data_IF_840594925850
#
_entry.id   IF_840594925850
#
_cell.length_a   1.000
_cell.length_b   1.000
_cell.length_c   1.000
_cell.angle_alpha   90.00
_cell.angle_beta   90.00
_cell.angle_gamma   90.00
#
_symmetry.space_group_name_H-M   'P 1'
#
loop_
_entity.id
_entity.type
_entity.pdbx_description
1 polymer ?
#
# COMPACT_ATOMS: atom_id res chain seq x y z
N UNK A 1 -9.12 -5.98 27.92
CA UNK A 1 -8.20 -6.16 29.31
C UNK A 1 -6.80 -5.43 28.77
N UNK A 2 -5.80 -4.80 29.64
CA UNK A 2 -4.98 -4.08 29.69
C UNK A 2 -3.75 -5.14 29.89
N UNK A 3 -2.33 -5.69 29.02
CA UNK A 3 -1.70 -6.19 29.08
C UNK A 3 -0.38 -5.50 29.31
N UNK A 4 0.06 -6.28 30.32
CA UNK A 4 1.43 -5.07 31.20
C UNK A 4 2.37 -6.37 30.75
N UNK A 5 3.76 -5.63 30.17
CA UNK A 5 5.10 -6.12 29.62
C UNK A 5 5.63 -7.39 30.70
N UNK A 6 5.55 -8.12 30.20
CA UNK A 6 6.97 -9.25 31.40
C UNK A 6 7.53 -9.01 32.00
N UNK A 7 8.58 -7.68 31.48
CA UNK A 7 9.60 -6.83 31.78
C UNK A 7 8.93 -5.72 33.41
N UNK A 8 8.11 -5.37 33.26
CA UNK A 8 7.64 -4.41 34.02
C UNK A 8 6.66 -5.41 35.35
N UNK A 9 6.74 -6.93 35.43
CA UNK A 9 6.23 -7.13 36.20
C UNK A 9 6.82 -7.11 37.88
N UNK A 10 8.27 -6.21 37.99
CA UNK A 10 8.86 -5.93 39.11
C UNK A 10 8.23 -5.15 39.80
N UNK A 11 7.22 -3.84 39.07
CA UNK A 11 6.26 -2.73 39.90
C UNK A 11 5.22 -3.07 39.94
N UNK A 12 4.57 -4.63 39.88
CA UNK A 12 3.43 -5.15 40.11
C UNK A 12 2.23 -5.01 39.46
N UNK A 13 1.51 -5.81 38.82
CA UNK A 13 0.00 -5.69 37.84
C UNK A 13 -0.87 -4.79 38.82
N UNK A 14 -0.76 -5.38 40.55
CA UNK A 14 -1.54 -4.82 41.75
C UNK A 14 -1.58 -3.65 41.79
N UNK A 15 -0.17 -3.07 41.66
CA UNK A 15 -0.22 -0.89 41.14
C UNK A 15 -0.53 -0.57 40.49
N UNK A 16 -0.41 -0.78 39.50
CA UNK A 16 -0.87 -0.29 37.79
C UNK A 16 -2.67 -0.22 38.12
N UNK A 17 -2.95 -1.70 38.26
CA UNK A 17 -4.19 -1.74 38.62
C UNK A 17 -4.99 -0.94 39.45
N UNK A 18 -4.56 -1.02 40.79
CA UNK A 18 -5.25 0.25 41.69
C UNK A 18 -5.04 1.81 41.23
N UNK A 19 -4.18 2.32 40.38
CA UNK A 19 -4.02 3.87 40.30
C UNK A 19 -4.73 4.29 39.06
N UNK A 20 -4.81 2.73 38.02
CA UNK A 20 -5.31 3.41 36.29
C UNK A 20 -6.47 2.59 36.29
N UNK A 21 -6.96 1.50 36.82
CA UNK A 21 -8.05 1.11 37.01
C UNK A 21 -9.50 1.63 36.46
N UNK A 22 -9.84 2.63 37.61
CA UNK A 22 -11.00 3.36 37.70
C UNK A 22 -10.55 4.84 36.60
N UNK A 23 -9.98 5.31 36.20
CA UNK A 23 -9.52 6.20 35.08
C UNK A 23 -10.06 5.65 33.66
N UNK A 24 -9.22 4.73 33.44
CA UNK A 24 -9.57 3.70 32.60
C UNK A 24 -11.05 3.23 32.53
N UNK A 25 -11.61 3.02 33.36
CA UNK A 25 -12.86 2.42 33.03
C UNK A 25 -13.90 3.53 33.04
N UNK A 26 -13.67 4.75 33.18
CA UNK A 26 -14.28 6.49 33.18
C UNK A 26 -14.44 6.65 31.94
N UNK A 27 -13.07 6.87 31.03
CA UNK A 27 -12.62 6.99 29.78
C UNK A 27 -13.37 6.12 28.66
N UNK A 28 -13.22 4.49 28.88
CA UNK A 28 -13.69 3.88 28.38
C UNK A 28 -15.53 3.94 28.25
N UNK A 29 -16.23 4.16 29.19
CA UNK A 29 -17.75 3.89 29.35
C UNK A 29 -18.20 4.96 28.66
N UNK A 30 -17.18 6.80 29.22
CA UNK A 30 -17.72 8.36 28.81
C UNK A 30 -17.46 7.99 26.62
N UNK A 31 -16.25 7.07 26.24
CA UNK A 31 -16.16 6.88 24.86
C UNK A 31 -17.33 5.97 23.95
N UNK A 32 -17.68 5.02 24.68
CA UNK A 32 -18.34 3.54 24.00
C UNK A 32 -19.42 4.12 24.21
N UNK A 33 -20.37 4.50 25.08
CA UNK A 33 -21.42 4.64 25.60
C UNK A 33 -21.87 3.89 26.57
N UNK A 34 -21.19 2.95 27.20
CA UNK A 34 -21.51 1.53 27.90
C UNK A 34 -21.53 2.46 29.36
N UNK A 35 -22.96 1.91 30.07
CA UNK A 35 -22.94 1.93 31.59
C UNK A 35 -22.18 1.47 32.09
N UNK A 36 -21.53 0.85 32.23
CA UNK A 36 -20.13 0.33 32.92
C UNK A 36 -19.67 -1.23 32.08
N UNK A 37 -18.14 -0.75 32.63
CA UNK A 37 -17.33 -1.94 31.79
C UNK A 37 -15.95 -1.80 33.04
N UNK A 38 -16.01 -3.45 32.73
CA UNK A 38 -14.97 -4.14 33.56
C UNK A 38 -13.22 -4.08 32.91
N UNK A 39 -12.09 -3.21 33.50
CA UNK A 39 -11.30 -2.85 32.58
C UNK A 39 -10.02 -4.18 33.80
N UNK A 40 -9.54 -5.23 33.17
CA UNK A 40 -8.74 -6.25 33.93
C UNK A 40 -6.90 -6.06 33.43
N UNK A 41 -5.86 -6.02 34.02
CA UNK A 41 -4.59 -6.14 34.00
C UNK A 41 -3.72 -7.20 33.94
N UNK A 42 -3.50 -7.87 33.32
CA UNK A 42 -2.76 -8.95 33.07
C UNK A 42 -1.31 -8.65 32.81
N UNK A 43 -0.53 -9.77 32.86
CA UNK A 43 0.66 -9.85 31.97
C UNK A 43 0.65 -10.50 30.86
N UNK A 44 1.35 -10.02 30.29
CA UNK A 44 2.41 -10.90 28.61
C UNK A 44 1.72 -12.31 28.70
N UNK A 45 2.89 -13.17 29.85
CA UNK A 45 3.15 -14.21 30.43
C UNK A 45 1.74 -15.05 30.63
N UNK A 46 0.82 -14.24 31.32
CA UNK A 46 -0.45 -15.17 31.44
C UNK A 46 -1.63 -14.61 31.10
N UNK A 47 -1.29 -14.44 29.77
CA UNK A 47 -2.53 -14.19 28.76
C UNK A 47 -2.73 -16.09 28.97
N UNK A 48 -3.87 -16.41 28.51
CA UNK A 48 -3.94 -17.51 28.24
C UNK A 48 -3.65 -17.99 26.34
N UNK A 49 -2.52 -18.63 26.43
CA UNK A 49 -2.29 -18.63 24.92
C UNK A 49 -3.40 -19.05 24.03
N UNK A 50 -3.96 -17.95 23.37
CA UNK A 50 -4.78 -18.34 22.27
C UNK A 50 -4.34 -19.41 21.72
N UNK A 51 -5.32 -20.89 22.16
CA UNK A 51 -5.13 -21.83 21.42
C UNK A 51 -4.86 -21.20 19.82
N UNK A 52 -3.71 -22.02 19.55
CA UNK A 52 -3.80 -21.88 17.41
C UNK A 52 -5.01 -22.31 16.89
N UNK A 53 -5.63 -21.94 16.67
CA UNK A 53 -6.62 -22.62 15.75
C UNK A 53 -5.88 -22.06 14.48
N UNK A 54 -5.88 -23.66 13.59
CA UNK A 54 -5.18 -22.91 12.50
C UNK A 54 -4.15 -21.84 11.20
N UNK A 55 -2.99 -21.55 12.53
CA UNK A 55 -1.96 -20.59 11.51
C UNK A 55 -1.36 -21.29 10.34
N UNK A 56 -1.50 -22.46 9.92
CA UNK A 56 -1.03 -23.16 8.75
C UNK A 56 -2.11 -22.56 7.74
N UNK A 57 -3.22 -22.67 7.99
CA UNK A 57 -4.21 -23.01 6.91
C UNK A 57 -4.13 -21.05 6.35
N UNK A 58 -4.39 -20.32 7.95
CA UNK A 58 -4.89 -19.23 7.69
C UNK A 58 -3.24 -18.15 6.77
N UNK A 59 -2.41 -18.62 7.02
CA UNK A 59 -1.09 -17.88 6.40
C UNK A 59 -1.25 -18.61 4.72
N UNK A 60 -1.76 -19.72 4.42
CA UNK A 60 -1.47 -20.22 3.19
C UNK A 60 -3.02 -19.45 2.59
N UNK A 61 -3.89 -19.29 3.10
CA UNK A 61 -5.28 -18.59 2.34
C UNK A 61 -4.78 -17.18 2.31
N UNK A 62 -3.99 -16.24 3.16
CA UNK A 62 -3.30 -15.29 2.69
C UNK A 62 -2.28 -15.20 2.09
N UNK A 63 -1.28 -16.47 2.15
CA UNK A 63 -0.47 -16.16 0.72
C UNK A 63 -0.78 -16.30 -0.91
N UNK A 64 -2.16 -16.87 -0.67
CA UNK A 64 -2.44 -16.61 -2.33
C UNK A 64 -3.28 -15.45 -2.62
N UNK A 65 -4.55 -15.30 -1.31
CA UNK A 65 -4.33 -13.74 -1.67
C UNK A 65 -3.49 -12.30 -2.05
N UNK A 66 -2.22 -12.67 -1.60
CA UNK A 66 -1.47 -11.39 -1.97
C UNK A 66 -0.60 -11.96 -3.33
N UNK A 67 -0.90 -12.99 -3.83
CA UNK A 67 -0.22 -13.70 -5.14
C UNK A 67 -0.93 -13.75 -6.29
N UNK A 68 -2.11 -14.08 -5.73
CA UNK A 68 -3.75 -13.54 -6.85
C UNK A 68 -3.83 -12.24 -7.26
N UNK A 69 -3.44 -11.46 -6.19
CA UNK A 69 -3.16 -9.90 -6.27
C UNK A 69 -1.86 -9.30 -7.13
N UNK A 70 -1.07 -10.18 -6.89
CA UNK A 70 0.47 -9.61 -7.68
C UNK A 70 1.29 -8.83 -6.35
N UNK A 71 1.08 -9.08 -5.47
CA UNK A 71 1.64 -7.80 -4.63
C UNK A 71 2.94 -8.71 -4.19
N UNK A 72 3.89 -7.43 -3.74
CA UNK A 72 5.08 -7.54 -3.33
C UNK A 72 5.20 -7.39 -1.92
N UNK A 73 5.65 -8.40 -1.31
CA UNK A 73 5.64 -8.56 0.09
C UNK A 73 6.06 -7.41 1.20
N UNK A 74 7.23 -7.08 0.56
CA UNK A 74 8.23 -6.25 0.83
C UNK A 74 7.58 -4.88 1.07
N UNK A 75 6.10 -4.54 0.11
CA UNK A 75 5.71 -3.26 0.17
C UNK A 75 4.64 -2.59 0.80
N UNK A 76 4.80 -2.35 2.16
CA UNK A 76 3.76 -1.99 2.88
C UNK A 76 3.71 -0.66 3.46
N UNK A 77 2.79 -0.14 4.36
CA UNK A 77 3.14 1.42 4.87
C UNK A 77 4.41 1.44 6.09
N UNK A 78 4.47 0.43 6.76
CA UNK A 78 5.14 0.35 7.62
C UNK A 78 6.48 0.45 7.15
N UNK A 79 6.82 -0.16 6.03
CA UNK A 79 8.60 -0.27 5.49
C UNK A 79 8.34 0.85 4.24
N UNK A 80 7.12 1.68 4.01
CA UNK A 80 6.99 3.07 3.30
C UNK A 80 7.47 4.37 4.19
N UNK A 81 8.94 4.71 4.28
CA UNK A 81 9.56 5.81 4.57
C UNK A 81 8.86 7.77 3.89
N UNK A 82 8.39 8.01 5.19
CA UNK A 82 7.39 9.04 4.95
C UNK A 82 8.38 10.42 5.21
N UNK A 83 8.63 11.39 4.04
CA UNK A 83 9.21 12.45 4.18
C UNK A 83 8.57 13.47 3.76
N UNK A 84 9.40 15.12 3.74
CA UNK A 84 8.35 15.86 3.15
C UNK A 84 7.88 15.86 1.51
N UNK A 85 8.38 14.97 0.30
CA UNK A 85 8.08 14.72 -0.64
C UNK A 85 7.21 13.93 -1.27
N UNK A 86 6.86 13.24 -0.30
CA UNK A 86 5.76 12.43 -0.25
C UNK A 86 4.24 12.13 0.76
N UNK A 87 5.14 12.85 1.88
CA UNK A 87 3.69 13.01 2.66
C UNK A 87 2.18 12.96 2.41
N UNK A 88 2.06 13.44 1.60
CA UNK A 88 0.57 13.83 0.53
C UNK A 88 -0.07 12.83 0.49
N UNK A 89 1.14 12.00 -0.41
CA UNK A 89 0.42 11.19 -1.25
C UNK A 89 0.60 9.76 -0.36
N UNK A 90 0.96 9.89 0.80
CA UNK A 90 1.02 8.57 1.89
C UNK A 90 0.01 9.00 2.12
N UNK A 91 -0.34 10.16 2.69
CA UNK A 91 -2.04 10.56 3.57
C UNK A 91 -3.25 10.15 2.88
N UNK A 92 -2.97 10.96 1.66
CA UNK A 92 -4.19 10.15 0.29
C UNK A 92 -4.18 8.37 0.12
N UNK A 93 -3.15 7.85 0.46
CA UNK A 93 -3.28 6.76 0.02
C UNK A 93 -3.89 5.69 1.32
N UNK A 94 -3.46 6.73 2.52
CA UNK A 94 -3.88 5.70 3.94
C UNK A 94 -5.39 6.31 3.98
N UNK A 95 -5.60 7.24 3.41
CA UNK A 95 -7.55 7.24 3.73
C UNK A 95 -8.26 6.58 2.64
N UNK A 96 -7.55 6.51 1.20
CA UNK A 96 -8.22 5.48 0.16
C UNK A 96 -8.27 4.00 0.88
N UNK A 97 -7.33 3.32 1.56
CA UNK A 97 -7.30 2.28 1.91
C UNK A 97 -7.80 2.05 2.89
N UNK A 98 -8.47 2.92 3.82
CA UNK A 98 -9.02 2.76 5.02
C UNK A 98 -10.85 2.94 4.05
N UNK A 99 -10.92 3.55 3.36
CA UNK A 99 -12.55 3.54 3.04
C UNK A 99 -12.62 3.59 1.47
N UNK A 100 -11.63 2.41 0.96
CA UNK A 100 -12.39 2.16 -0.41
C UNK A 100 -13.48 2.62 -1.49
N UNK A 101 -13.22 3.10 -2.52
CA UNK A 101 -14.39 4.01 -2.97
C UNK A 101 -14.91 4.97 -2.59
N UNK A 102 -15.00 5.33 -1.43
CA UNK A 102 -15.95 6.20 -1.14
C UNK A 102 -15.47 7.86 -0.97
N UNK A 103 -13.63 7.63 -0.32
CA UNK A 103 -12.72 8.90 -0.01
C UNK A 103 -12.58 9.90 -1.50
N UNK A 104 -11.18 9.05 -1.96
CA UNK A 104 -10.91 9.30 -3.24
C UNK A 104 -10.64 8.63 -4.36
N UNK A 105 -11.95 8.99 -5.24
CA UNK A 105 -11.61 7.95 -6.22
C UNK A 105 -12.02 8.22 -7.85
N UNK A 106 -11.23 8.36 -8.41
CA UNK A 106 -10.06 7.99 -8.79
C UNK A 106 -8.81 8.38 -7.88
N UNK A 107 -7.55 7.63 -7.19
CA UNK A 107 -6.64 8.22 -6.26
C UNK A 107 -5.28 7.91 -7.81
N UNK A 108 -4.68 9.54 -7.79
CA UNK A 108 -3.79 9.26 -9.13
C UNK A 108 -2.55 10.12 -8.54
N UNK A 109 -1.79 8.79 -8.79
CA UNK A 109 -0.44 9.13 -8.52
C UNK A 109 1.04 9.37 -9.21
N UNK A 110 1.04 10.41 -9.08
CA UNK A 110 2.65 10.65 -9.92
C UNK A 110 3.88 10.83 -9.34
N UNK A 111 4.88 11.02 -9.95
CA UNK A 111 6.39 11.63 -10.11
C UNK A 111 7.19 10.66 -10.60
N UNK A 112 8.39 10.74 -10.62
CA UNK A 112 9.40 10.44 -11.50
C UNK A 112 9.72 9.10 -11.06
N UNK A 113 10.21 7.86 -12.05
CA UNK A 113 10.78 6.75 -11.61
C UNK A 113 11.63 6.35 -10.30
N UNK A 114 11.03 5.30 -9.92
CA UNK A 114 12.13 5.13 -8.52
C UNK A 114 11.54 5.90 -7.45
N UNK A 115 10.63 6.49 -7.42
CA UNK A 115 10.50 7.31 -6.39
C UNK A 115 9.16 6.94 -5.35
N UNK A 116 8.83 5.53 -5.46
CA UNK A 116 8.08 4.97 -4.66
C UNK A 116 6.83 4.63 -4.51
N UNK A 117 5.92 5.03 -6.27
CA UNK A 117 4.73 4.99 -6.68
C UNK A 117 4.33 3.67 -6.71
N UNK A 118 5.07 2.73 -7.02
CA UNK A 118 4.70 1.49 -7.06
C UNK A 118 4.54 0.68 -5.40
N UNK A 119 5.46 1.17 -4.74
CA UNK A 119 5.65 0.85 -3.28
C UNK A 119 4.54 1.52 -2.44
N UNK A 120 3.88 2.20 -2.74
CA UNK A 120 3.02 3.24 -1.99
C UNK A 120 1.26 2.57 -2.60
N UNK A 121 1.19 1.96 -3.56
CA UNK A 121 -0.07 0.76 -3.96
C UNK A 121 0.18 -0.24 -3.38
N UNK A 122 1.02 -0.62 -3.61
CA UNK A 122 1.17 -2.19 -2.90
C UNK A 122 0.62 -1.88 -1.22
N UNK A 123 1.44 -1.02 -0.68
CA UNK A 123 1.20 -0.33 0.72
C UNK A 123 -0.99 -0.44 1.02
N UNK A 124 -1.03 0.08 0.00
CA UNK A 124 -2.79 0.60 0.17
C UNK A 124 -3.82 -0.99 -0.22
N UNK A 125 -3.25 -1.94 -0.79
CA UNK A 125 -3.55 -3.18 -1.58
C UNK A 125 -3.47 -4.13 -0.03
N UNK A 126 -2.29 -4.29 0.81
CA UNK A 126 -1.75 -4.85 1.43
C UNK A 126 -2.79 -4.62 2.62
N UNK A 127 -2.99 -3.05 3.05
CA UNK A 127 -4.09 -2.87 4.06
C UNK A 127 -5.24 -3.29 3.88
N UNK A 128 -5.71 -3.42 2.34
CA UNK A 128 -7.00 -3.42 2.70
C UNK A 128 -7.43 -5.23 2.81
N UNK A 129 -6.64 -5.95 2.16
CA UNK A 129 -6.51 -7.19 2.27
C UNK A 129 -6.56 -7.58 3.67
N UNK A 130 -5.74 -6.69 4.72
CA UNK A 130 -5.60 -7.18 5.75
C UNK A 130 -6.81 -6.76 6.46
N UNK A 131 -7.22 -6.18 6.05
CA UNK A 131 -8.69 -5.39 6.84
C UNK A 131 -10.30 -5.81 6.54
N UNK A 132 -9.82 -6.51 5.21
CA UNK A 132 -11.16 -6.75 4.51
C UNK A 132 -10.93 -7.87 4.02
N UNK A 133 -10.93 -9.48 4.06
CA UNK A 133 -10.67 -10.56 3.65
C UNK A 133 -11.79 -11.11 2.36
N UNK A 134 -12.76 -10.37 1.97
CA UNK A 134 -13.48 -10.51 0.66
C UNK A 134 -13.21 -9.53 0.15
N UNK A 135 -12.79 -8.75 0.08
CA UNK A 135 -12.23 -7.77 -0.79
C UNK A 135 -10.89 -8.33 -1.91
N UNK A 136 -11.70 -8.22 -2.97
CA UNK A 136 -10.71 -8.08 -4.57
C UNK A 136 -9.81 -7.20 -4.70
N UNK A 137 -8.63 -7.68 -4.44
CA UNK A 137 -7.84 -6.84 -4.85
C UNK A 137 -7.27 -6.93 -6.26
N UNK A 138 -6.51 -6.18 -7.08
CA UNK A 138 -6.24 -6.64 -8.20
C UNK A 138 -4.87 -5.26 -8.94
N UNK A 139 -3.79 -5.64 -8.55
CA UNK A 139 -2.30 -4.83 -9.20
C UNK A 139 -2.22 -5.47 -10.64
N UNK A 140 -2.10 -4.40 -11.23
CA UNK A 140 -1.50 -4.77 -12.86
C UNK A 140 -0.63 -3.68 -13.45
N UNK A 141 0.65 -3.61 -13.90
CA UNK A 141 1.10 -2.89 -14.71
C UNK A 141 -0.07 -2.45 -16.05
N UNK A 142 0.12 -1.34 -16.62
CA UNK A 142 -0.80 -1.00 -18.05
C UNK A 142 0.03 -1.83 -19.06
N UNK A 143 0.91 -2.51 -18.93
CA UNK A 143 1.65 -3.18 -19.69
C UNK A 143 1.42 -5.01 -20.27
N UNK A 144 0.87 -4.96 -19.00
CA UNK A 144 0.38 -6.43 -18.39
C UNK A 144 -1.22 -6.54 -18.97
N UNK A 145 -1.75 -5.40 -18.89
CA UNK A 145 -3.22 -5.41 -19.00
C UNK A 145 -3.18 -4.83 -20.50
N UNK A 146 -2.45 -4.26 -21.47
CA UNK A 146 -1.92 -4.32 -22.83
C UNK A 146 -1.96 -5.88 -23.23
N UNK A 147 -0.60 -6.11 -23.26
CA UNK A 147 -0.36 -7.77 -23.43
C UNK A 147 -1.04 -8.97 -23.55
N UNK A 148 -2.22 -9.29 -22.37
CA UNK A 148 -3.27 -9.84 -22.14
C UNK A 148 -4.52 -9.42 -22.92
N UNK A 149 -4.42 -8.13 -23.04
CA UNK A 149 -5.79 -7.77 -24.04
C UNK A 149 -5.15 -8.29 -25.73
N UNK A 150 -4.17 -8.24 -26.25
CA UNK A 150 -4.13 -8.22 -27.71
C UNK A 150 -3.56 -9.81 -27.45
N UNK A 151 -3.38 -10.44 -26.52
CA UNK A 151 -3.65 -12.04 -26.78
C UNK A 151 -4.93 -12.46 -26.80
N UNK A 152 -5.84 -11.54 -25.78
CA UNK A 152 -7.69 -12.07 -25.57
C UNK A 152 -7.93 -11.47 -27.29
N UNK A 153 -7.72 -10.94 -28.01
CA UNK A 153 -8.02 -10.12 -29.42
C UNK A 153 -7.69 -11.08 -30.03
N UNK A 154 -6.04 -11.86 -30.65
CA UNK A 154 -5.86 -12.74 -31.01
C UNK A 154 -6.41 -14.20 -31.16
N UNK A 155 -6.28 -14.50 -29.73
CA UNK A 155 -7.47 -15.75 -29.44
C UNK A 155 -8.88 -15.82 -30.04
N UNK A 156 -9.75 -14.26 -30.63
CA UNK A 156 -10.50 -14.15 -31.72
C UNK A 156 -11.70 -15.11 -31.04
N UNK A 157 -11.59 -15.32 -30.07
CA UNK A 157 -12.74 -15.85 -29.03
C UNK A 157 -13.66 -15.01 -28.03
N UNK A 158 -14.90 -15.12 -28.32
CA UNK A 158 -15.70 -14.16 -27.36
C UNK A 158 -15.73 -14.50 -26.05
N UNK A 159 -15.48 -16.00 -25.91
CA UNK A 159 -15.42 -16.43 -24.58
C UNK A 159 -14.09 -15.94 -23.63
N UNK A 160 -12.99 -15.11 -24.20
CA UNK A 160 -12.17 -15.30 -23.93
C UNK A 160 -12.07 -13.57 -23.41
N UNK A 161 -12.72 -12.76 -24.17
CA UNK A 161 -13.12 -11.51 -23.93
C UNK A 161 -13.98 -10.71 -23.07
N UNK A 162 -15.23 -11.93 -22.53
CA UNK A 162 -15.77 -11.83 -20.96
C UNK A 162 -14.89 -12.04 -19.66
N UNK A 163 -14.18 -13.36 -20.25
CA UNK A 163 -13.59 -13.79 -19.20
C UNK A 163 -12.48 -12.77 -19.05
N UNK A 164 -11.69 -11.95 -19.53
CA UNK A 164 -10.65 -10.33 -19.67
C UNK A 164 -11.76 -9.64 -19.24
N UNK A 165 -13.06 -8.93 -19.51
CA UNK A 165 -13.99 -8.11 -18.85
C UNK A 165 -14.30 -8.75 -17.42
N UNK A 166 -14.55 -10.13 -17.11
CA UNK A 166 -15.00 -10.73 -15.90
C UNK A 166 -13.36 -10.63 -15.28
N UNK A 167 -12.46 -10.68 -15.21
CA UNK A 167 -11.50 -10.51 -14.22
C UNK A 167 -10.98 -8.90 -13.77
N UNK A 168 -11.04 -8.15 -15.16
CA UNK A 168 -10.59 -6.34 -14.41
C UNK A 168 -12.08 -5.63 -14.07
N UNK A 169 -12.85 -6.01 -14.67
CA UNK A 169 -14.68 -5.28 -13.94
C UNK A 169 -15.24 -6.35 -13.14
N UNK A 170 -14.78 -7.06 -12.36
CA UNK A 170 -15.57 -7.78 -11.40
C UNK A 170 -14.86 -8.68 -9.95
N UNK A 171 -13.91 -6.47 -9.64
CA UNK A 171 -12.90 -6.85 -8.59
C UNK A 171 -13.56 -5.41 -7.33
N UNK A 172 -12.96 -5.15 -6.17
CA UNK A 172 -13.45 -3.83 -5.63
C UNK A 172 -12.20 -2.85 -5.58
N UNK A 173 -10.97 -3.65 -5.64
CA UNK A 173 -9.69 -2.29 -5.86
C UNK A 173 -8.79 -2.86 -7.19
N UNK A 174 -9.32 -1.76 -8.25
CA UNK A 174 -7.86 -2.18 -9.42
C UNK A 174 -6.70 -0.92 -9.56
N UNK A 175 -5.75 -1.58 -9.23
CA UNK A 175 -4.23 -0.76 -9.37
C UNK A 175 -3.41 -0.79 -10.42
N UNK A 176 -3.11 0.14 -11.28
CA UNK A 176 -2.92 0.20 -12.76
C UNK A 176 -1.60 1.00 -12.28
N UNK A 177 -0.47 -0.05 -13.03
CA UNK A 177 1.06 1.01 -12.16
C UNK A 177 1.09 1.74 -13.94
N UNK A 178 1.84 2.67 -14.15
CA UNK A 178 2.78 3.36 -15.57
C UNK A 178 1.45 3.21 -15.98
N UNK A 179 0.63 4.32 -16.21
CA UNK A 179 -0.33 4.07 -17.08
C UNK A 179 -0.06 5.07 -18.40
N UNK A 180 1.07 5.17 -18.71
CA UNK A 180 1.59 6.38 -19.51
C UNK A 180 1.84 5.13 -20.76
N UNK A 181 2.03 3.95 -20.29
CA UNK A 181 2.39 2.82 -21.46
C UNK A 181 1.16 2.64 -21.94
N UNK A 182 -0.54 2.81 -21.82
CA UNK A 182 -1.38 2.73 -22.80
C UNK A 182 -1.42 3.86 -23.75
N UNK A 183 -0.91 4.96 -24.14
CA UNK A 183 -0.96 6.38 -24.67
C UNK A 183 -0.69 5.89 -25.84
N UNK A 184 -1.00 6.19 -26.89
CA UNK A 184 -1.33 5.86 -28.26
C UNK A 184 -1.35 4.40 -28.47
N UNK A 185 -1.71 3.45 -27.94
CA UNK A 185 -2.53 2.42 -27.70
C UNK A 185 -4.27 2.53 -28.07
N UNK A 186 -4.86 2.54 -29.15
CA UNK A 186 -5.83 3.16 -29.34
C UNK A 186 -6.91 1.77 -28.70
N UNK A 187 -6.88 0.88 -28.93
CA UNK A 187 -7.72 -0.66 -28.51
C UNK A 187 -7.72 -0.81 -27.02
N UNK A 188 -6.32 -0.26 -26.56
CA UNK A 188 -5.75 -0.37 -25.11
C UNK A 188 -6.80 0.59 -24.35
N UNK A 189 -6.49 1.87 -25.27
CA UNK A 189 -7.09 2.53 -24.31
C UNK A 189 -8.76 2.50 -24.11
N UNK A 190 -9.55 2.44 -25.35
CA UNK A 190 -11.16 2.20 -25.18
C UNK A 190 -11.36 1.22 -24.29
N UNK A 191 -10.74 -0.12 -24.02
CA UNK A 191 -11.11 -1.06 -23.55
C UNK A 191 -10.78 -0.93 -21.37
N UNK A 192 -9.47 0.09 -21.84
CA UNK A 192 -9.63 0.46 -20.51
C UNK A 192 -10.57 1.69 -19.91
N UNK A 193 -10.91 2.47 -20.46
CA UNK A 193 -12.30 3.26 -20.26
C UNK A 193 -13.30 3.27 -19.69
N UNK A 194 -13.48 1.60 -20.34
CA UNK A 194 -14.92 1.00 -20.42
C UNK A 194 -14.92 0.09 -18.95
N UNK A 195 -13.48 -0.45 -18.91
CA UNK A 195 -13.52 -0.80 -17.31
C UNK A 195 -13.26 -0.26 -15.81
N UNK A 196 -12.41 1.03 -16.51
CA UNK A 196 -12.42 2.72 -15.40
C UNK A 196 -13.76 2.89 -15.13
N UNK A 197 -14.94 3.19 -16.26
CA UNK A 197 -16.19 3.25 -16.23
C UNK A 197 -16.98 2.42 -15.68
N UNK A 198 -16.79 1.13 -15.86
CA UNK A 198 -17.57 0.00 -15.02
C UNK A 198 -17.74 -0.25 -13.50
N UNK A 199 -16.37 0.11 -12.95
CA UNK A 199 -15.42 0.04 -12.03
C UNK A 199 -16.56 1.10 -10.89
N UNK A 200 -15.73 2.78 -11.82
CA UNK A 200 -16.25 3.66 -10.98
C UNK A 200 -17.71 4.10 -10.75
N UNK A 201 -18.95 3.67 -11.78
CA UNK A 201 -19.92 3.75 -11.42
C UNK A 201 -20.88 2.66 -10.56
N UNK A 202 -19.49 1.73 -10.24
CA UNK A 202 -20.01 0.53 -9.08
C UNK A 202 -19.29 0.79 -7.82
N UNK A 203 -18.59 2.02 -7.68
CA UNK A 203 -17.90 2.70 -6.22
C UNK A 203 -16.94 1.53 -5.89
N UNK A 204 -16.38 0.84 -7.55
CA UNK A 204 -15.24 0.33 -6.64
C UNK A 204 -13.91 1.31 -6.90
N UNK A 205 -13.02 0.83 -5.86
CA UNK A 205 -11.84 1.73 -5.90
C UNK A 205 -10.71 1.79 -7.15
N UNK A 206 -10.20 2.93 -7.41
CA UNK A 206 -9.22 2.54 -8.66
C UNK A 206 -7.67 3.14 -8.51
N UNK A 207 -6.53 2.96 -8.66
CA UNK A 207 -5.69 3.82 -7.97
C UNK A 207 -4.92 3.55 -9.35
N UNK A 208 -4.04 4.68 -9.50
CA UNK A 208 -3.53 4.48 -11.12
C UNK A 208 -1.65 5.56 -10.68
N UNK A 209 -1.11 5.02 -11.17
CA UNK A 209 0.28 5.79 -11.29
C UNK A 209 0.50 5.96 -12.57
N UNK A 210 1.69 7.22 -12.45
CA UNK A 210 2.11 8.08 -13.84
C UNK A 210 3.48 8.31 -13.50
N UNK A 211 4.39 8.35 -14.67
CA UNK A 211 5.85 9.29 -14.25
C UNK A 211 5.43 10.85 -14.52
N UNK A 212 4.05 11.20 -15.06
CA UNK A 212 3.75 12.53 -15.08
C UNK A 212 2.15 12.85 -14.57
N UNK A 213 1.68 14.11 -14.67
CA UNK A 213 0.17 14.27 -14.18
C UNK A 213 -0.55 13.84 -15.37
N UNK A 214 -1.82 13.95 -15.35
CA UNK A 214 -2.30 13.72 -16.53
C UNK A 214 -2.77 14.99 -17.96
N UNK A 215 -2.45 16.38 -16.97
CA UNK A 215 -2.26 17.74 -17.97
C UNK A 215 -1.36 17.60 -18.73
N UNK A 216 0.09 16.72 -18.57
CA UNK A 216 1.27 16.39 -19.56
C UNK A 216 1.48 15.47 -20.09
N UNK A 217 0.15 14.83 -20.26
CA UNK A 217 0.16 13.73 -21.28
C UNK A 217 -0.73 14.03 -22.69
N UNK A 218 0.15 14.66 -23.11
CA UNK A 218 -0.29 15.16 -24.42
C UNK A 218 -1.28 14.41 -25.64
N UNK A 219 -0.78 13.49 -25.31
CA UNK A 219 -1.43 12.40 -26.87
C UNK A 219 -2.84 11.42 -25.98
N UNK A 220 -2.77 11.75 -24.21
CA UNK A 220 -4.22 11.15 -23.94
C UNK A 220 -5.02 11.94 -24.33
N UNK A 221 -6.25 11.43 -24.89
CA UNK A 221 -7.86 12.07 -24.75
C UNK A 221 -8.31 12.62 -23.69
N UNK A 222 -8.99 13.69 -24.07
CA UNK A 222 -9.81 14.54 -23.00
C UNK A 222 -10.54 13.80 -22.05
N UNK A 223 -10.78 13.20 -22.56
CA UNK A 223 -12.34 12.23 -21.92
C UNK A 223 -11.41 10.97 -20.56
N UNK A 224 -10.04 10.89 -20.95
CA UNK A 224 -9.50 9.96 -19.92
C UNK A 224 -8.52 11.24 -19.12
N UNK A 225 -8.30 12.19 -19.40
CA UNK A 225 -7.83 13.50 -18.81
C UNK A 225 -8.80 14.33 -17.35
N UNK A 226 -9.82 13.82 -17.99
CA UNK A 226 -11.06 14.73 -16.91
C UNK A 226 -11.50 13.28 -16.18
N UNK A 227 -11.03 11.61 -16.11
CA UNK A 227 -11.58 10.87 -15.50
C UNK A 227 -10.34 10.96 -14.30
N UNK A 228 -9.26 11.25 -14.63
CA UNK A 228 -8.02 10.84 -13.85
C UNK A 228 -7.74 12.38 -12.65
N UNK A 229 -8.87 13.46 -13.40
CA UNK A 229 -8.44 14.81 -12.63
C UNK A 229 -9.92 14.52 -11.51
N UNK A 230 -11.23 13.89 -11.96
CA UNK A 230 -12.28 13.64 -11.16
C UNK A 230 -11.75 13.36 -9.82
N UNK A 231 -10.72 12.33 -8.80
CA UNK A 231 -10.55 12.11 -7.93
C UNK A 231 -9.93 13.15 -7.50
N UNK A 232 -8.03 12.59 -6.63
CA UNK A 232 -7.14 12.99 -6.00
C UNK A 232 -6.05 12.67 -7.12
N UNK A 233 -5.11 13.89 -7.08
CA UNK A 233 -4.31 13.91 -7.76
C UNK A 233 -2.87 14.17 -6.81
N UNK A 234 -1.97 12.98 -6.50
CA UNK A 234 -0.83 13.50 -5.56
C UNK A 234 0.26 12.88 -5.86
N UNK A 235 1.09 14.18 -5.98
CA UNK A 235 2.97 13.48 -6.27
C UNK A 235 3.99 13.07 -5.06
N UNK A 236 4.67 13.09 -5.83
CA UNK A 236 5.99 12.11 -5.11
C UNK A 236 6.38 12.58 -5.47
N UNK A 237 7.42 13.50 -5.08
CA UNK A 237 8.61 14.71 -5.25
C UNK A 237 10.51 13.54 -5.17
N UNK A 238 11.38 14.38 -5.39
CA UNK A 238 12.93 13.60 -4.84
C UNK A 238 12.80 13.77 -3.59
N UNK A 239 13.23 12.99 -3.12
CA UNK A 239 13.46 12.58 -1.03
C UNK A 239 14.75 13.94 -0.84
N UNK A 240 14.73 14.43 0.28
CA UNK A 240 15.44 15.37 0.75
C UNK A 240 16.84 14.40 1.32
N UNK A 241 17.70 15.37 1.57
CA UNK A 241 18.87 14.32 2.75
C UNK A 241 18.43 13.29 3.78
N UNK A 242 17.33 14.10 4.80
CA UNK A 242 16.79 12.91 6.00
C UNK A 242 16.23 12.06 5.62
N UNK A 243 15.31 12.50 4.61
CA UNK A 243 14.66 11.04 3.94
C UNK A 243 15.19 10.11 3.18
N UNK A 244 16.67 10.79 2.40
CA UNK A 244 17.77 9.07 1.88
C UNK A 244 18.17 8.37 2.75
N UNK A 245 18.95 9.62 4.38
CA UNK A 245 19.27 8.46 5.49
C UNK A 245 18.03 7.60 6.23
N UNK A 246 16.97 7.92 6.20
CA UNK A 246 16.09 7.31 6.70
C UNK A 246 15.49 6.02 5.95
N UNK A 247 15.35 6.18 4.35
CA UNK A 247 15.68 4.84 3.47
C UNK A 247 16.70 3.83 3.58
N UNK A 248 17.99 4.56 3.73
CA UNK A 248 18.84 3.88 3.68
C UNK A 248 18.90 3.18 5.10
N UNK A 249 18.68 3.58 6.36
CA UNK A 249 17.97 3.18 7.67
C UNK A 249 17.39 1.60 7.82
N UNK A 250 16.12 2.00 6.84
CA UNK A 250 15.22 1.61 7.13
C UNK A 250 15.61 0.10 5.70
N UNK A 251 16.26 0.36 4.81
CA UNK A 251 16.63 -0.95 4.10
C UNK A 251 17.63 -1.74 4.51
N UNK A 252 18.44 -1.33 5.97
CA UNK A 252 19.78 -1.98 6.62
C UNK A 252 19.10 -2.74 7.36
N UNK A 253 17.67 -2.45 8.37
CA UNK A 253 16.83 -2.60 9.36
C UNK A 253 16.17 -3.72 8.29
N UNK A 254 15.38 -3.82 7.62
CA UNK A 254 14.84 -4.75 6.17
C UNK A 254 15.31 -6.06 6.43
N UNK A 255 16.62 -5.72 5.63
CA UNK A 255 17.76 -6.72 5.15
C UNK A 255 18.76 -7.29 6.23
N UNK A 256 18.75 -7.29 7.32
CA UNK A 256 19.52 -7.75 8.32
C UNK A 256 20.74 -7.13 8.33
N UNK A 257 21.40 -6.41 7.23
CA UNK A 257 23.20 -5.94 7.70
C UNK A 257 23.05 -4.14 8.60
N UNK A 258 24.77 -4.51 8.56
CA UNK A 258 25.30 -2.89 9.55
C UNK A 258 26.22 -2.46 8.85
N UNK A 259 25.67 -1.05 8.21
CA UNK A 259 26.77 -0.67 7.55
C UNK A 259 27.56 0.84 7.93
N UNK A 260 28.21 0.77 8.35
CA UNK A 260 28.88 1.94 9.12
C UNK A 260 28.36 3.81 8.66
N UNK A 261 27.50 4.24 9.74
CA UNK A 261 27.30 5.72 9.38
C UNK A 261 27.92 6.96 7.91
N UNK A 262 29.20 6.77 8.43
CA UNK A 262 29.82 7.60 7.52
C UNK A 262 29.57 7.10 5.83
N UNK A 263 29.57 5.71 5.80
CA UNK A 263 29.28 5.18 4.17
C UNK A 263 27.86 5.56 3.94
N UNK A 264 26.22 5.55 4.99
CA UNK A 264 25.39 5.78 4.67
C UNK A 264 25.22 7.39 4.55
N UNK A 265 25.83 8.20 5.21
CA UNK A 265 26.06 9.62 4.71
C UNK A 265 26.58 9.77 3.10
N UNK A 266 27.79 9.30 3.18
CA UNK A 266 28.36 9.46 1.31
C UNK A 266 27.23 8.69 0.50
N UNK A 267 26.46 7.76 0.45
CA UNK A 267 25.61 7.55 -0.13
C UNK A 267 24.59 8.39 -0.68
N UNK A 268 23.72 8.59 0.98
CA UNK A 268 22.62 10.03 1.21
C UNK A 268 23.16 11.36 0.34
N UNK A 269 24.45 11.81 0.43
CA UNK A 269 25.07 13.15 0.05
C UNK A 269 25.36 13.22 -1.27
N UNK A 270 25.40 11.76 -2.28
CA UNK A 270 25.72 11.66 -3.72
C UNK A 270 24.87 11.39 -4.58
N UNK A 271 24.30 10.28 -4.08
CA UNK A 271 22.80 9.92 -4.80
C UNK A 271 21.38 10.77 -4.81
N UNK A 272 21.17 11.40 -5.41
CA UNK A 272 19.75 12.37 -5.12
C UNK A 272 19.07 12.14 -6.29
N UNK A 273 18.90 11.12 -7.22
CA UNK A 273 18.51 11.15 -8.28
C UNK A 273 17.11 10.13 -7.98
N UNK A 274 17.19 9.46 -7.69
CA UNK A 274 16.16 8.25 -7.23
C UNK A 274 15.94 7.54 -5.93
N UNK A 275 15.34 6.22 -5.47
CA UNK A 275 15.15 5.46 -4.47
C UNK A 275 15.83 4.08 -4.81
N UNK A 276 15.79 3.95 -6.38
CA UNK A 276 16.39 2.91 -6.95
C UNK A 276 17.69 2.71 -7.01
N UNK A 277 18.32 3.99 -7.34
CA UNK A 277 19.98 3.58 -7.08
C UNK A 277 20.02 4.14 -6.24
N UNK A 278 19.83 4.52 -4.84
CA UNK A 278 20.11 4.78 -3.85
C UNK A 278 20.23 3.59 -3.16
N UNK A 279 19.06 2.39 -3.17
CA UNK A 279 18.92 1.09 -2.32
C UNK A 279 20.03 0.44 -3.46
N UNK A 280 19.70 0.43 -4.48
CA UNK A 280 20.74 -0.70 -5.80
C UNK A 280 23.00 -0.10 -5.38
N UNK A 281 22.71 1.36 -4.88
CA UNK A 281 24.29 1.55 -4.20
C UNK A 281 24.45 1.00 -2.80
N UNK A 282 23.38 0.64 -2.15
CA UNK A 282 23.75 0.16 -0.56
C UNK A 282 24.22 -1.62 -1.07
N UNK A 283 22.89 -1.97 -1.47
CA UNK A 283 22.77 -3.29 -2.07
C UNK A 283 24.36 -3.82 -2.62
N UNK A 284 24.84 -2.45 -3.64
CA UNK A 284 26.23 -3.37 -4.25
C UNK A 284 27.65 -2.96 -2.97
N UNK A 285 27.59 -2.13 -1.89
CA UNK A 285 28.52 -1.80 -1.25
C UNK A 285 28.05 -3.38 0.17
N UNK A 286 27.28 -3.27 -0.09
CA UNK A 286 27.07 -4.88 1.11
C UNK A 286 27.54 -6.12 0.56
N UNK A 287 27.44 -6.10 -0.93
CA UNK A 287 28.34 -7.17 -1.77
C UNK A 287 29.68 -6.99 -2.08
N UNK A 288 30.14 -6.21 -1.72
CA UNK A 288 31.82 -6.03 -1.66
C UNK A 288 32.30 -5.74 -0.40
N UNK A 289 31.32 -6.38 0.87
CA UNK A 289 32.07 -6.21 2.13
C UNK A 289 31.85 -7.69 2.93
#
# INVERSE_FOLDING_TARGET
TVVVPSEQAAIGVNYISKRYKIPLQVTICVLTGMEECEVRFVLEKDLPKKTEKNTSYDKQVQDTRYEEAHLNPKYTFDTFVVGSNNKFAQAAALAVAESPGDTYNPLFIYGGAGLGKTHLMHSIAHFILEHDENSRVLYVTSEEFTNELIETIRNGNNTAMSKFREKYRNIDVLLVDDIQFIIGKESTQEEFFHTFNSLHSAKKQIIISSDKPPKDMEILEERFRSRFEWGLIADITLPDYETRMAILHKNEEMNGYSISEDVIKYIASNIKSNIRELEGALTKIVALS
#
